data_IF_004730281837
#
_entry.id   IF_004730281837
#
_cell.length_a   1.000
_cell.length_b   1.000
_cell.length_c   1.000
_cell.angle_alpha   90.00
_cell.angle_beta   90.00
_cell.angle_gamma   90.00
#
_symmetry.space_group_name_H-M   'P 1'
#
loop_
_entity.id
_entity.type
_entity.pdbx_description
1 polymer ?
#
# COMPACT_ATOMS: atom_id res chain seq x y z
N UNK A 1 5.79 1.60 38.48
CA UNK A 1 6.98 2.20 37.35
C UNK A 1 7.96 2.18 37.55
N UNK A 2 8.98 2.45 38.94
CA UNK A 2 10.11 2.41 39.14
C UNK A 2 10.54 0.99 39.23
N UNK A 3 10.21 -0.04 38.85
CA UNK A 3 10.40 -1.58 38.48
C UNK A 3 10.88 -1.59 36.88
N UNK A 4 10.12 -0.93 36.26
CA UNK A 4 10.15 -0.95 34.86
C UNK A 4 10.98 -0.08 33.93
N UNK A 5 11.04 1.21 34.94
CA UNK A 5 12.27 1.69 34.16
C UNK A 5 12.99 2.03 33.59
N UNK A 6 13.59 0.89 34.02
CA UNK A 6 15.14 0.28 33.63
C UNK A 6 15.17 -0.63 32.59
N UNK A 7 13.86 -1.51 32.49
CA UNK A 7 13.53 -2.40 31.80
C UNK A 7 13.10 -2.38 30.44
N UNK A 8 11.67 -1.38 30.15
CA UNK A 8 11.54 -0.72 28.73
C UNK A 8 11.14 0.69 28.91
N UNK A 9 10.68 0.90 27.92
CA UNK A 9 10.40 2.56 27.58
C UNK A 9 8.81 2.77 27.54
N UNK A 10 8.48 3.37 28.91
CA UNK A 10 7.59 4.05 29.57
C UNK A 10 6.94 5.25 28.96
N UNK A 11 5.77 5.07 28.26
CA UNK A 11 5.56 6.41 27.66
C UNK A 11 3.69 6.56 28.65
N UNK A 12 4.25 7.57 29.69
CA UNK A 12 2.68 7.70 30.68
C UNK A 12 1.62 8.10 29.53
N UNK A 13 0.59 7.38 29.90
CA UNK A 13 -1.01 8.30 29.15
C UNK A 13 -2.11 8.16 30.57
N UNK A 14 -2.83 9.59 30.24
CA UNK A 14 -4.20 9.49 30.96
C UNK A 14 -4.82 9.00 30.30
N UNK A 15 -5.62 7.79 30.33
CA UNK A 15 -6.45 7.31 30.28
C UNK A 15 -8.12 7.38 30.17
N UNK A 16 -9.34 7.49 28.95
CA UNK A 16 -10.22 7.88 29.44
C UNK A 16 -10.39 9.52 29.50
N UNK A 17 -9.53 10.38 29.14
CA UNK A 17 -9.45 11.35 29.43
C UNK A 17 -11.11 12.33 29.17
N UNK A 18 -12.09 12.39 28.69
CA UNK A 18 -13.42 12.26 28.52
C UNK A 18 -13.94 12.88 29.66
N UNK A 19 -13.34 11.59 30.88
CA UNK A 19 -14.48 11.93 31.73
C UNK A 19 -13.38 13.16 32.61
N UNK A 20 -12.47 13.80 32.17
CA UNK A 20 -11.95 15.14 32.94
C UNK A 20 -11.68 16.25 32.62
N UNK A 21 -12.47 17.39 32.73
CA UNK A 21 -12.46 18.80 31.95
C UNK A 21 -10.89 19.45 31.15
N UNK A 22 -10.82 20.21 30.77
CA UNK A 22 -9.62 20.51 30.17
C UNK A 22 -8.84 21.41 31.27
N UNK A 23 -9.68 22.28 32.05
CA UNK A 23 -8.65 23.04 33.19
C UNK A 23 -7.88 21.92 34.08
N UNK A 24 -9.02 20.34 34.22
CA UNK A 24 -8.05 19.72 35.54
C UNK A 24 -7.05 19.61 34.57
N UNK A 25 -7.90 18.77 33.44
CA UNK A 25 -6.63 17.99 32.50
C UNK A 25 -5.12 18.34 32.61
N UNK A 26 -5.00 19.83 32.39
CA UNK A 26 -3.67 20.44 32.88
C UNK A 26 -3.04 20.31 33.65
N UNK A 27 -3.75 21.02 34.88
CA UNK A 27 -3.35 20.57 36.49
C UNK A 27 -3.31 19.09 36.65
N UNK A 28 -3.61 18.34 36.40
CA UNK A 28 -3.20 17.10 36.48
C UNK A 28 -2.32 16.45 35.79
N UNK A 29 -1.79 16.66 34.28
CA UNK A 29 -0.39 16.77 33.34
C UNK A 29 0.44 17.14 34.27
N UNK A 30 0.63 18.26 34.79
CA UNK A 30 1.81 18.85 35.70
C UNK A 30 1.77 18.45 36.58
N UNK A 31 0.87 18.02 37.42
CA UNK A 31 1.20 17.10 38.92
C UNK A 31 1.75 15.50 38.47
N UNK A 32 0.90 14.93 37.89
CA UNK A 32 1.95 13.51 37.56
C UNK A 32 3.23 13.59 36.93
N UNK A 33 3.59 14.96 35.76
CA UNK A 33 5.14 15.13 35.80
C UNK A 33 6.04 15.30 36.62
N UNK A 34 4.90 16.17 37.79
CA UNK A 34 6.33 16.47 38.89
C UNK A 34 6.36 15.35 40.01
N UNK A 35 5.58 14.38 40.06
CA UNK A 35 5.50 13.12 40.98
C UNK A 35 6.29 12.59 39.63
N UNK A 36 6.53 11.89 38.85
CA UNK A 36 7.47 11.26 38.13
C UNK A 36 8.64 11.85 38.05
N UNK A 37 9.67 12.90 38.21
CA UNK A 37 10.37 13.39 38.14
C UNK A 37 10.54 13.58 39.94
N UNK A 38 9.99 13.85 40.51
CA UNK A 38 10.40 13.75 42.39
C UNK A 38 11.01 12.15 42.70
N UNK A 39 9.92 11.62 41.99
CA UNK A 39 10.02 9.85 41.99
C UNK A 39 11.68 9.28 41.18
N UNK A 40 12.01 10.18 40.64
CA UNK A 40 13.22 9.78 39.71
C UNK A 40 12.82 9.03 38.43
N UNK A 41 11.55 8.44 38.06
CA UNK A 41 10.92 7.47 36.89
C UNK A 41 11.37 7.94 35.81
N UNK A 42 12.13 7.19 34.88
CA UNK A 42 12.70 7.47 33.40
C UNK A 42 11.47 6.65 32.81
N UNK A 43 10.89 7.96 32.48
CA UNK A 43 10.26 7.80 31.14
C UNK A 43 11.11 8.09 30.19
N UNK A 44 10.26 7.66 28.92
CA UNK A 44 11.32 7.46 27.45
C UNK A 44 10.59 9.37 26.70
N UNK A 45 11.86 9.79 26.71
CA UNK A 45 11.79 10.68 26.18
C UNK A 45 12.09 11.24 24.44
N UNK A 46 11.65 11.70 23.52
CA UNK A 46 11.92 11.78 22.04
C UNK A 46 13.48 12.91 22.01
N UNK A 47 14.17 11.65 21.22
CA UNK A 47 15.56 12.69 20.70
C UNK A 47 15.29 13.83 20.35
N UNK A 48 15.76 14.96 20.60
CA UNK A 48 15.87 16.13 19.86
C UNK A 48 16.96 16.49 18.92
N UNK A 49 18.18 15.15 18.86
CA UNK A 49 19.61 15.51 17.85
C UNK A 49 19.34 15.84 16.76
N UNK A 50 18.68 15.79 16.24
CA UNK A 50 18.54 15.32 15.03
C UNK A 50 17.38 16.75 14.85
N UNK A 51 18.09 18.12 13.40
CA UNK A 51 18.08 19.09 13.81
C UNK A 51 16.36 19.24 12.86
N UNK A 52 15.95 18.45 11.77
CA UNK A 52 15.06 17.87 10.98
C UNK A 52 13.30 17.46 11.91
N UNK A 53 13.94 16.58 12.77
CA UNK A 53 12.84 15.98 13.79
C UNK A 53 13.32 16.55 15.47
N UNK A 54 13.73 17.77 15.46
CA UNK A 54 14.13 17.99 16.76
C UNK A 54 12.92 18.92 17.44
N UNK A 55 12.26 19.79 16.61
CA UNK A 55 11.19 20.74 16.97
C UNK A 55 9.85 20.09 17.13
N UNK A 56 9.75 19.33 16.44
CA UNK A 56 8.69 17.78 16.69
C UNK A 56 8.39 17.42 18.04
N UNK A 57 9.55 16.83 17.77
CA UNK A 57 9.90 15.55 19.02
C UNK A 57 9.97 16.94 20.52
N UNK A 58 10.35 18.11 20.31
CA UNK A 58 10.06 18.85 21.67
C UNK A 58 8.78 19.48 21.96
N UNK A 59 8.17 19.52 20.38
CA UNK A 59 6.43 19.81 20.83
C UNK A 59 5.71 18.41 21.53
N UNK A 60 6.42 17.35 20.83
CA UNK A 60 5.28 16.46 21.66
C UNK A 60 6.43 15.53 22.92
N UNK A 61 7.13 16.00 23.11
CA UNK A 61 7.50 15.64 24.66
C UNK A 61 6.72 16.84 25.50
N UNK A 62 6.48 18.13 24.77
CA UNK A 62 5.28 18.97 25.48
C UNK A 62 3.99 18.27 26.02
N UNK A 63 3.77 17.17 25.35
CA UNK A 63 2.35 16.93 25.21
C UNK A 63 2.53 15.70 26.77
N UNK A 64 3.60 14.95 26.60
CA UNK A 64 3.53 14.10 28.07
C UNK A 64 2.74 14.48 29.06
N UNK A 65 2.00 13.89 29.79
CA UNK A 65 1.74 12.37 29.32
C UNK A 65 0.36 12.55 28.29
N UNK A 66 0.38 11.88 27.45
CA UNK A 66 -0.61 11.95 26.47
C UNK A 66 -2.54 12.15 27.18
N UNK A 67 -3.27 12.65 27.03
CA UNK A 67 -4.72 12.45 27.45
C UNK A 67 -5.41 11.73 26.34
N UNK A 68 -5.99 10.22 26.35
CA UNK A 68 -6.32 9.40 25.10
C UNK A 68 -7.61 9.24 25.36
N UNK A 69 -8.35 8.69 24.59
CA UNK A 69 -10.05 8.05 24.44
C UNK A 69 -9.73 7.34 23.45
N UNK A 70 -10.18 5.95 23.82
CA UNK A 70 -10.40 4.99 23.53
C UNK A 70 -12.12 4.71 23.13
N UNK A 71 -12.06 4.38 21.68
CA UNK A 71 -13.71 3.66 21.37
C UNK A 71 -13.29 3.25 19.96
N UNK A 72 -13.87 1.73 19.44
CA UNK A 72 -14.54 1.34 18.85
C UNK A 72 -15.67 1.24 18.02
N UNK A 73 -16.71 2.13 18.69
CA UNK A 73 -17.91 2.29 17.80
C UNK A 73 -17.82 3.30 16.76
N UNK A 74 -17.93 3.24 15.66
CA UNK A 74 -18.31 4.68 14.51
C UNK A 74 -19.34 5.22 14.31
N UNK A 75 -19.43 6.66 14.53
CA UNK A 75 -20.52 7.44 14.71
C UNK A 75 -20.63 8.41 13.48
N UNK A 76 -21.60 8.47 12.22
CA UNK A 76 -21.43 9.46 11.29
C UNK A 76 -22.07 10.76 11.95
N UNK A 77 -20.50 11.31 11.65
CA UNK A 77 -20.54 12.97 12.02
C UNK A 77 -20.48 13.41 10.87
N UNK A 78 -21.62 14.32 10.43
CA UNK A 78 -21.67 14.97 8.82
C UNK A 78 -21.78 13.82 7.94
N UNK A 79 -20.77 14.02 7.08
CA UNK A 79 -20.69 13.04 5.61
C UNK A 79 -19.60 11.97 5.96
N UNK A 80 -18.70 11.65 7.42
CA UNK A 80 -17.89 10.46 7.54
C UNK A 80 -18.21 10.43 8.51
N UNK A 81 -17.91 8.58 8.46
CA UNK A 81 -17.72 7.76 9.83
C UNK A 81 -16.27 7.93 10.60
N UNK A 82 -16.81 8.10 12.07
CA UNK A 82 -16.00 8.46 12.70
C UNK A 82 -15.57 7.83 14.13
N UNK A 83 -14.73 7.16 14.58
CA UNK A 83 -14.34 6.70 15.63
C UNK A 83 -14.83 7.46 16.86
N UNK A 84 -16.05 7.38 17.97
CA UNK A 84 -16.21 8.30 19.26
C UNK A 84 -16.68 7.54 19.86
N UNK A 85 -17.04 8.28 21.04
CA UNK A 85 -17.75 7.87 21.98
C UNK A 85 -19.23 8.63 22.19
N UNK A 86 -19.98 8.11 22.29
CA UNK A 86 -21.35 8.54 22.13
C UNK A 86 -22.24 8.87 23.57
N UNK A 87 -22.84 10.37 23.72
CA UNK A 87 -22.98 10.57 25.25
C UNK A 87 -24.58 11.61 25.38
N UNK A 88 -25.30 11.43 26.45
CA UNK A 88 -26.54 11.82 26.10
C UNK A 88 -26.02 13.42 25.88
N UNK A 89 -24.98 14.03 25.94
CA UNK A 89 -24.77 15.48 26.17
C UNK A 89 -23.65 15.82 25.01
N UNK A 90 -23.02 14.96 24.13
CA UNK A 90 -22.60 15.09 22.83
C UNK A 90 -21.50 13.44 22.46
N UNK A 91 -21.23 14.06 20.99
CA UNK A 91 -20.18 13.01 21.16
C UNK A 91 -18.57 13.38 20.82
N UNK A 92 -18.07 12.68 21.33
CA UNK A 92 -16.45 13.00 21.56
C UNK A 92 -15.18 11.74 20.18
N UNK A 93 -15.38 12.77 19.28
CA UNK A 93 -14.61 12.05 18.23
C UNK A 93 -13.35 11.89 18.75
N UNK A 94 -12.91 11.06 18.86
CA UNK A 94 -11.11 9.84 18.83
C UNK A 94 -9.96 10.69 18.26
N UNK A 95 -9.86 10.98 16.96
CA UNK A 95 -9.39 11.39 15.82
C UNK A 95 -9.47 13.49 15.79
N UNK A 96 -10.04 13.31 16.94
CA UNK A 96 -10.42 15.39 17.07
C UNK A 96 -8.89 15.68 18.08
N UNK A 97 -7.43 16.22 17.67
CA UNK A 97 -7.03 17.18 18.72
C UNK A 97 -7.40 18.00 19.59
N UNK A 98 -8.91 18.35 19.31
CA UNK A 98 -9.50 19.36 20.64
C UNK A 98 -9.88 18.65 21.30
N UNK A 99 -10.69 17.30 21.06
CA UNK A 99 -11.38 16.65 22.16
C UNK A 99 -9.85 15.53 23.02
N UNK A 100 -9.04 14.93 22.12
CA UNK A 100 -7.80 14.41 22.82
C UNK A 100 -6.41 14.06 21.90
N UNK A 101 -5.48 13.62 22.69
CA UNK A 101 -4.17 13.45 22.20
C UNK A 101 -4.24 12.33 21.22
N UNK A 102 -5.24 11.47 21.04
CA UNK A 102 -4.80 10.15 20.42
C UNK A 102 -3.82 9.82 19.23
N UNK A 103 -4.43 11.17 17.87
CA UNK A 103 -3.96 11.51 17.06
C UNK A 103 -1.91 11.82 17.10
N UNK A 104 -1.92 12.54 18.18
CA UNK A 104 -0.10 12.76 18.59
C UNK A 104 0.63 11.61 19.19
N UNK A 105 -0.19 10.57 19.71
CA UNK A 105 0.10 9.39 20.48
C UNK A 105 0.69 8.01 18.92
N UNK A 106 -0.66 8.28 18.17
CA UNK A 106 -0.60 7.48 17.21
C UNK A 106 0.66 7.84 15.99
N UNK A 107 0.83 9.24 16.16
CA UNK A 107 1.56 9.60 15.31
C UNK A 107 3.33 9.62 15.80
N UNK A 108 3.46 9.37 16.91
CA UNK A 108 4.65 8.88 17.91
C UNK A 108 5.11 7.86 17.52
N UNK A 109 4.04 6.83 17.78
CA UNK A 109 4.09 5.72 18.28
C UNK A 109 4.81 4.94 16.85
N UNK A 110 3.95 5.27 15.45
CA UNK A 110 3.76 4.37 14.30
C UNK A 110 4.52 5.25 13.22
N UNK A 111 4.57 6.47 13.31
CA UNK A 111 4.67 7.13 12.12
C UNK A 111 6.35 8.03 12.31
N UNK A 112 6.71 8.15 13.24
CA UNK A 112 8.53 8.46 13.64
C UNK A 112 9.02 8.06 14.40
N UNK A 113 8.89 7.51 15.49
CA UNK A 113 10.05 7.05 16.45
C UNK A 113 9.69 5.16 16.68
N UNK A 114 9.42 4.91 15.85
CA UNK A 114 9.36 2.95 16.52
C UNK A 114 10.83 2.31 16.34
N UNK A 115 11.57 3.27 15.33
CA UNK A 115 13.30 2.87 15.53
C UNK A 115 13.88 2.96 16.44
N UNK A 116 13.94 4.40 16.86
CA UNK A 116 14.19 4.92 18.44
C UNK A 116 13.69 3.82 19.45
N UNK A 117 12.66 3.92 19.84
CA UNK A 117 12.11 2.98 20.24
C UNK A 117 12.41 1.97 20.96
N UNK A 118 12.75 0.98 19.33
CA UNK A 118 13.35 -0.07 19.00
C UNK A 118 15.25 -0.16 19.44
N UNK A 119 15.79 1.09 18.85
CA UNK A 119 17.25 1.03 19.46
C UNK A 119 17.56 1.28 20.68
N UNK A 120 16.54 2.19 21.84
CA UNK A 120 16.52 2.08 22.87
C UNK A 120 16.50 1.24 23.55
N UNK A 121 15.66 0.40 22.85
CA UNK A 121 15.03 -0.92 24.03
C UNK A 121 16.64 -2.32 23.92
N UNK A 122 17.09 -2.31 22.89
CA UNK A 122 18.68 -2.84 22.43
C UNK A 122 19.49 -2.27 22.86
N UNK A 123 19.77 -1.05 23.11
CA UNK A 123 21.19 -0.47 23.36
C UNK A 123 21.16 -0.01 24.74
N UNK A 124 20.20 0.26 25.74
CA UNK A 124 20.09 0.32 26.99
C UNK A 124 19.39 -0.41 27.71
N UNK A 125 18.27 -1.22 27.36
CA UNK A 125 17.65 -1.96 28.22
C UNK A 125 17.64 -3.27 28.33
N UNK A 126 18.06 -3.86 26.80
CA UNK A 126 18.88 -5.22 27.02
C UNK A 126 20.29 -5.23 27.51
N UNK A 127 21.05 -4.16 27.06
CA UNK A 127 22.36 -3.84 27.70
C UNK A 127 22.34 -4.02 28.99
N UNK A 128 21.49 -3.76 29.25
CA UNK A 128 21.78 -3.49 30.52
C UNK A 128 21.65 -5.14 31.50
N UNK A 129 20.27 -5.96 31.23
CA UNK A 129 19.38 -7.03 31.55
C UNK A 129 21.06 -8.08 30.83
N UNK A 130 21.62 -7.70 29.94
CA UNK A 130 22.71 -8.54 29.68
C UNK A 130 24.07 -8.27 30.48
N UNK A 131 24.52 -7.55 30.69
CA UNK A 131 25.37 -7.45 32.07
C UNK A 131 24.73 -8.04 33.12
N UNK A 132 23.70 -7.59 33.62
CA UNK A 132 23.49 -8.35 34.79
C UNK A 132 23.24 -9.71 34.88
N UNK A 133 22.93 -10.43 33.50
CA UNK A 133 22.63 -12.14 33.27
C UNK A 133 24.22 -12.53 33.58
N UNK A 134 24.91 -11.69 32.89
CA UNK A 134 26.25 -12.26 32.89
C UNK A 134 26.94 -12.31 33.86
N UNK A 135 27.44 -11.08 34.38
CA UNK A 135 27.41 -11.02 36.03
C UNK A 135 27.03 -11.99 36.89
N UNK A 136 26.31 -12.64 36.91
CA UNK A 136 25.02 -13.52 37.85
C UNK A 136 25.61 -14.76 37.34
N UNK A 137 25.79 -14.98 35.80
CA UNK A 137 26.45 -15.94 35.82
C UNK A 137 28.16 -16.21 36.04
N UNK A 138 28.67 -15.20 36.76
CA UNK A 138 30.45 -15.17 36.66
C UNK A 138 31.19 -14.72 35.65
N UNK A 139 30.34 -13.85 35.15
CA UNK A 139 31.14 -13.20 33.67
C UNK A 139 31.36 -11.78 34.93
N UNK A 140 32.15 -11.67 35.71
CA UNK A 140 32.84 -10.55 36.01
C UNK A 140 34.00 -9.82 35.00
N UNK A 141 33.95 -8.62 34.66
CA UNK A 141 34.78 -7.74 34.10
C UNK A 141 36.48 -7.85 34.87
N UNK A 142 36.80 -9.35 35.14
CA UNK A 142 37.93 -8.96 36.00
C UNK A 142 38.91 -8.67 34.68
N UNK A 143 39.62 -7.34 35.07
CA UNK A 143 40.80 -6.70 34.57
C UNK A 143 42.09 -7.79 34.92
N UNK A 144 43.12 -7.90 33.72
CA UNK A 144 43.71 -8.41 32.92
C UNK A 144 45.13 -9.54 34.11
N UNK A 145 44.71 -9.60 34.90
CA UNK A 145 45.90 -9.53 36.50
C UNK A 145 45.13 -11.07 37.19
N UNK A 146 43.77 -11.75 36.59
CA UNK A 146 43.63 -13.15 37.53
C UNK A 146 43.36 -14.07 36.46
N UNK A 147 44.17 -14.61 35.92
CA UNK A 147 44.26 -16.06 35.54
C UNK A 147 43.65 -17.07 36.46
N UNK A 148 43.35 -18.50 35.47
CA UNK A 148 42.40 -18.41 34.64
C UNK A 148 41.47 -19.69 35.31
N UNK A 149 39.86 -19.11 35.07
CA UNK A 149 38.29 -19.91 35.33
C UNK A 149 38.53 -21.35 34.21
N UNK A 150 39.84 -21.70 33.46
CA UNK A 150 39.80 -22.75 32.63
C UNK A 150 38.82 -24.01 32.44
N UNK A 151 38.44 -24.47 33.63
CA UNK A 151 37.39 -25.56 34.19
C UNK A 151 35.82 -25.14 33.49
N UNK A 152 35.31 -23.86 33.81
CA UNK A 152 34.00 -23.64 33.52
C UNK A 152 33.50 -23.02 32.19
N UNK A 153 34.66 -22.96 31.59
CA UNK A 153 35.25 -21.71 30.15
C UNK A 153 34.68 -23.01 29.00
N UNK A 154 34.88 -23.99 29.06
CA UNK A 154 34.39 -24.92 28.32
C UNK A 154 32.91 -25.34 28.46
N UNK A 155 32.35 -25.43 29.47
CA UNK A 155 30.89 -26.28 29.07
C UNK A 155 30.18 -24.75 28.88
N UNK A 156 30.58 -23.68 29.24
CA UNK A 156 30.03 -22.60 28.80
C UNK A 156 30.15 -21.69 27.88
N UNK A 157 30.94 -22.26 26.96
CA UNK A 157 31.27 -21.91 25.37
C UNK A 157 30.48 -23.20 24.36
N UNK A 158 30.56 -24.25 25.24
CA UNK A 158 29.32 -25.12 24.30
C UNK A 158 27.86 -24.77 24.43
N UNK A 159 27.27 -24.27 25.70
CA UNK A 159 26.30 -23.65 25.24
C UNK A 159 26.13 -22.76 25.15
N UNK A 160 26.50 -21.59 24.76
CA UNK A 160 26.50 -21.08 23.97
C UNK A 160 26.77 -20.56 22.66
N UNK A 161 27.69 -21.75 22.17
CA UNK A 161 27.64 -22.10 20.34
C UNK A 161 26.54 -22.88 20.29
N UNK A 162 26.23 -23.63 21.35
CA UNK A 162 24.78 -24.58 21.07
C UNK A 162 23.56 -23.32 20.69
N UNK A 163 23.73 -22.62 21.64
CA UNK A 163 22.33 -21.67 21.53
C UNK A 163 22.48 -20.56 20.12
N UNK A 164 23.82 -20.05 19.82
CA UNK A 164 24.07 -19.54 18.39
C UNK A 164 23.57 -20.49 17.36
N UNK A 165 24.01 -21.72 17.76
CA UNK A 165 23.70 -22.55 16.12
C UNK A 165 22.10 -23.14 16.27
N UNK A 166 21.34 -23.22 17.53
CA UNK A 166 20.05 -23.20 17.55
C UNK A 166 19.65 -21.96 16.76
N UNK A 167 19.93 -20.70 17.25
CA UNK A 167 19.33 -19.18 16.72
C UNK A 167 19.79 -19.48 15.39
N UNK A 168 20.83 -19.36 14.98
CA UNK A 168 21.31 -19.31 13.29
C UNK A 168 19.83 -20.55 12.64
N UNK A 169 19.83 -21.85 12.81
CA UNK A 169 18.93 -22.80 12.52
C UNK A 169 17.38 -22.21 12.18
N UNK A 170 17.22 -22.09 13.44
CA UNK A 170 15.66 -20.93 13.67
C UNK A 170 15.91 -20.29 12.54
N UNK A 171 16.33 -19.29 12.20
CA UNK A 171 16.51 -17.63 11.41
C UNK A 171 16.44 -19.02 10.16
N UNK A 172 17.65 -19.65 10.13
CA UNK A 172 17.52 -20.67 8.30
C UNK A 172 16.33 -21.09 8.11
N UNK A 173 15.76 -21.80 9.25
CA UNK A 173 14.00 -22.20 8.89
C UNK A 173 13.05 -21.36 8.55
N UNK A 174 13.34 -20.05 9.24
CA UNK A 174 12.14 -19.13 8.66
C UNK A 174 12.70 -18.51 7.60
N UNK A 175 13.78 -18.14 6.95
CA UNK A 175 14.45 -17.97 6.06
C UNK A 175 13.86 -18.60 4.71
N UNK A 176 14.33 -19.66 4.93
CA UNK A 176 13.58 -21.23 3.82
C UNK A 176 12.00 -21.16 3.99
N UNK A 177 11.25 -21.01 4.82
CA UNK A 177 9.87 -20.48 4.88
C UNK A 177 9.47 -19.74 3.72
N UNK A 178 10.21 -18.60 4.17
CA UNK A 178 9.67 -17.14 3.61
C UNK A 178 9.93 -17.42 1.74
N UNK A 179 11.34 -18.28 1.53
CA UNK A 179 11.45 -18.31 0.29
C UNK A 179 10.89 -19.69 -0.23
N UNK A 180 10.13 -20.83 0.36
CA UNK A 180 9.06 -21.58 -0.28
C UNK A 180 7.91 -20.82 -0.29
N UNK A 181 7.48 -19.57 0.75
CA UNK A 181 6.60 -19.18 0.75
C UNK A 181 6.52 -18.22 -1.05
N UNK A 182 7.52 -17.34 -1.13
CA UNK A 182 7.46 -16.83 -2.23
C UNK A 182 7.64 -17.75 -3.76
N UNK A 183 8.32 -18.57 -3.34
CA UNK A 183 8.39 -19.54 -4.66
C UNK A 183 6.62 -20.43 -4.87
N UNK A 184 6.10 -20.36 -3.94
CA UNK A 184 4.88 -20.81 -4.34
C UNK A 184 3.98 -19.85 -4.60
N UNK A 185 3.78 -18.75 -4.34
CA UNK A 185 3.36 -17.54 -4.51
C UNK A 185 3.55 -17.10 -6.24
N UNK A 186 5.11 -17.40 -6.95
CA UNK A 186 5.36 -17.13 -7.70
C UNK A 186 4.31 -18.03 -9.19
N UNK A 187 4.79 -19.36 -8.50
CA UNK A 187 4.38 -20.44 -9.22
C UNK A 187 2.91 -20.17 -9.31
N UNK A 188 1.86 -19.80 -8.53
CA UNK A 188 0.49 -19.66 -8.31
C UNK A 188 0.03 -18.58 -9.40
N UNK A 189 1.43 -17.63 -9.25
CA UNK A 189 0.70 -15.92 -10.26
C UNK A 189 1.09 -16.70 -11.52
N UNK A 190 2.19 -17.36 -11.48
CA UNK A 190 2.60 -17.93 -13.18
C UNK A 190 1.74 -18.34 -13.84
N UNK A 191 1.18 -19.65 -13.22
CA UNK A 191 -0.40 -20.41 -13.35
C UNK A 191 -1.14 -19.74 -14.40
N UNK A 192 -1.41 -18.86 -13.16
CA UNK A 192 -2.95 -17.57 -13.55
C UNK A 192 -2.62 -16.95 -14.59
N UNK A 193 -1.33 -16.27 -15.23
CA UNK A 193 -1.20 -15.91 -16.10
C UNK A 193 -0.86 -16.79 -17.55
N UNK A 194 -0.33 -17.52 -16.89
CA UNK A 194 -0.50 -19.00 -18.00
C UNK A 194 -1.96 -19.32 -18.37
N UNK A 195 -2.71 -19.43 -17.75
CA UNK A 195 -4.14 -19.44 -17.97
C UNK A 195 -4.74 -18.30 -18.83
N UNK A 196 -4.59 -17.41 -18.60
CA UNK A 196 -4.98 -15.48 -19.21
C UNK A 196 -4.38 -15.73 -20.90
N UNK A 197 -3.01 -15.81 -20.67
CA UNK A 197 -2.26 -16.25 -22.28
C UNK A 197 -3.20 -17.08 -23.03
N UNK A 198 -3.85 -18.06 -22.49
CA UNK A 198 -4.66 -19.20 -23.32
C UNK A 198 -5.63 -18.98 -23.31
N UNK A 199 -6.12 -18.18 -22.64
CA UNK A 199 -7.54 -17.43 -23.22
C UNK A 199 -7.35 -16.64 -24.05
N UNK A 200 -6.25 -15.58 -23.68
CA UNK A 200 -6.32 -14.79 -25.06
C UNK A 200 -6.04 -15.01 -26.29
N UNK A 201 -5.38 -15.78 -26.15
CA UNK A 201 -4.90 -16.59 -27.45
C UNK A 201 -6.17 -17.13 -28.13
N UNK A 202 -7.05 -18.41 -27.54
CA UNK A 202 -8.34 -18.64 -27.54
C UNK A 202 -9.29 -17.67 -28.30
N UNK A 203 -9.23 -16.49 -27.63
CA UNK A 203 -10.25 -15.33 -28.15
C UNK A 203 -9.60 -15.11 -29.33
N UNK A 204 -8.19 -14.82 -29.90
CA UNK A 204 -7.61 -14.15 -31.04
C UNK A 204 -7.84 -14.86 -32.17
N UNK A 205 -8.29 -16.39 -31.79
CA UNK A 205 -8.35 -17.81 -33.23
C UNK A 205 -9.63 -17.16 -33.20
N UNK A 206 -10.63 -17.11 -32.59
CA UNK A 206 -12.27 -17.11 -32.67
C UNK A 206 -12.35 -15.91 -33.14
N UNK A 207 -11.57 -14.88 -33.54
CA UNK A 207 -11.53 -13.45 -33.85
C UNK A 207 -11.31 -13.94 -34.86
N UNK A 208 -10.26 -13.85 -35.24
CA UNK A 208 -9.71 -14.09 -36.68
C UNK A 208 -10.15 -15.22 -37.51
N UNK A 209 -10.60 -16.04 -36.89
CA UNK A 209 -12.18 -16.91 -38.08
C UNK A 209 -13.40 -16.41 -38.01
N UNK A 210 -13.54 -15.82 -37.28
CA UNK A 210 -14.78 -14.51 -37.25
C UNK A 210 -14.66 -13.14 -38.71
N UNK A 211 -13.44 -12.80 -38.45
CA UNK A 211 -13.20 -11.99 -40.01
C UNK A 211 -13.02 -12.57 -40.64
N UNK A 212 -12.46 -14.21 -41.05
CA UNK A 212 -12.00 -14.11 -42.05
C UNK A 212 -12.85 -15.44 -42.69
N UNK A 213 -14.46 -14.93 -41.74
CA UNK A 213 -15.54 -15.45 -42.63
C UNK A 213 -16.60 -14.21 -43.18
N UNK A 214 -16.09 -13.20 -42.18
CA UNK A 214 -17.18 -12.09 -43.08
C UNK A 214 -16.09 -11.24 -44.00
N UNK A 215 -14.89 -11.68 -44.23
CA UNK A 215 -14.27 -11.42 -45.26
C UNK A 215 -14.77 -12.17 -46.81
N UNK A 216 -15.19 -13.69 -46.31
CA UNK A 216 -15.23 -14.14 -47.41
C UNK A 216 -16.79 -13.89 -47.82
N UNK A 217 -17.32 -13.52 -46.96
CA UNK A 217 -19.17 -13.30 -47.38
C UNK A 217 -19.09 -11.67 -48.01
N UNK A 218 -17.68 -10.95 -47.36
CA UNK A 218 -17.78 -9.77 -47.99
C UNK A 218 -17.39 -9.47 -49.89
N UNK A 219 -16.65 -10.60 -50.04
CA UNK A 219 -15.89 -10.80 -51.09
C UNK A 219 -16.90 -11.35 -52.28
N UNK A 220 -17.65 -12.38 -51.35
CA UNK A 220 -19.33 -12.87 -52.52
C UNK A 220 -19.99 -11.78 -52.75
N UNK A 221 -20.71 -11.20 -51.72
CA UNK A 221 -21.47 -9.71 -51.85
C UNK A 221 -20.98 -9.10 -52.68
N UNK A 222 -19.59 -8.73 -53.39
CA UNK A 222 -18.81 -7.73 -53.88
C UNK A 222 -19.20 -8.35 -55.45
N UNK A 223 -18.58 -9.71 -55.28
CA UNK A 223 -18.74 -10.17 -56.62
C UNK A 223 -20.57 -10.72 -57.25
N UNK A 224 -21.73 -10.71 -56.61
CA UNK A 224 -22.47 -11.10 -56.73
C UNK A 224 -23.11 -9.08 -57.31
N UNK A 225 -22.88 -8.11 -56.68
CA UNK A 225 -23.02 -6.49 -57.06
C UNK A 225 -22.24 -6.51 -58.36
N UNK A 226 -20.72 -7.17 -58.69
CA UNK A 226 -20.39 -6.72 -59.88
C UNK A 226 -21.16 -7.25 -61.11
N UNK A 227 -21.53 -8.89 -60.65
CA UNK A 227 -22.41 -9.16 -61.69
C UNK A 227 -23.64 -8.92 -61.77
N UNK A 228 -24.06 -8.24 -61.05
CA UNK A 228 -25.37 -7.33 -61.73
C UNK A 228 -24.93 -6.11 -62.05
N UNK A 229 -24.18 -5.35 -61.75
CA UNK A 229 -23.77 -3.98 -62.17
C UNK A 229 -23.54 -4.74 -63.81
N UNK A 230 -22.70 -5.46 -64.12
CA UNK A 230 -22.44 -5.92 -65.65
C UNK A 230 -23.32 -6.56 -66.29
N UNK A 231 -24.36 -6.94 -66.03
CA UNK A 231 -25.76 -7.38 -66.05
C UNK A 231 -26.90 -6.46 -66.37
N UNK A 232 -26.54 -5.13 -65.81
CA UNK A 232 -27.10 -3.67 -65.90
C UNK A 232 -27.20 -3.25 -66.86
N UNK A 233 -25.55 -3.26 -66.88
CA UNK A 233 -24.41 -1.99 -67.68
C UNK A 233 -25.19 -2.98 -69.43
N UNK A 234 -24.65 -4.14 -69.57
CA UNK A 234 -25.54 -5.17 -70.63
C UNK A 234 -27.16 -4.55 -71.26
N UNK A 235 -27.82 -4.38 -70.46
CA UNK A 235 -29.67 -4.33 -70.35
C UNK A 235 -29.29 -2.35 -71.05
N UNK A 236 -28.87 -1.63 -70.03
CA UNK A 236 -28.60 -0.24 -70.47
C UNK A 236 -28.12 -0.49 -71.68
N UNK A 237 -26.60 -0.65 -71.84
CA UNK A 237 -26.35 -1.04 -73.38
C UNK A 237 -27.03 -1.34 -74.55
N UNK A 238 -28.00 -2.33 -74.38
CA UNK A 238 -28.97 -3.05 -75.64
C UNK A 238 -30.17 -1.90 -75.44
N UNK A 239 -30.36 -1.02 -74.74
CA UNK A 239 -31.90 -0.43 -74.28
C UNK A 239 -31.53 0.79 -75.13
N UNK A 240 -30.31 1.27 -75.07
CA UNK A 240 -29.95 2.52 -75.86
C UNK A 240 -29.32 2.28 -77.09
N UNK A 241 -29.09 0.74 -77.23
CA UNK A 241 -28.98 0.44 -78.73
C UNK A 241 -30.72 0.36 -79.33
N UNK A 242 -31.61 0.40 -78.92
CA UNK A 242 -32.95 0.25 -79.48
C UNK A 242 -33.17 1.87 -79.49
N UNK A 243 -32.88 2.66 -78.51
CA UNK A 243 -33.56 3.89 -78.20
C UNK A 243 -32.48 4.61 -79.51
N UNK A 244 -31.35 3.97 -79.85
CA UNK A 244 -30.86 4.97 -81.27
C UNK A 244 -31.34 4.39 -82.37
N UNK A 245 -32.20 3.26 -82.72
CA UNK A 245 -32.56 2.70 -83.87
C UNK A 245 -33.71 3.48 -83.81
N UNK A 246 -34.69 3.77 -82.45
CA UNK A 246 -35.75 4.32 -83.02
C UNK A 246 -35.70 5.65 -83.25
N UNK A 247 -34.60 6.36 -82.84
CA UNK A 247 -34.10 7.53 -82.84
C UNK A 247 -33.86 7.69 -84.76
N UNK A 248 -32.73 6.84 -85.58
CA UNK A 248 -33.20 6.69 -86.40
C UNK A 248 -34.21 6.46 -87.55
N UNK A 249 -34.79 5.95 -86.95
CA UNK A 249 -36.46 5.73 -87.45
C UNK A 249 -37.28 6.93 -87.87
N UNK A 250 -37.08 7.58 -87.24
CA UNK A 250 -37.67 9.32 -86.89
C UNK A 250 -36.60 10.43 -86.87
N UNK A 251 -36.39 10.84 -87.63
CA UNK A 251 -35.76 11.79 -87.84
C UNK A 251 -34.47 12.10 -88.87
N UNK A 252 -34.58 12.05 -89.99
CA UNK A 252 -33.93 12.78 -91.07
C UNK A 252 -34.48 14.12 -91.11
N UNK A 253 -34.43 15.49 -90.47
CA UNK A 253 -34.10 16.97 -90.82
C UNK A 253 -33.51 17.63 -90.07
N UNK A 254 -32.91 19.18 -90.26
CA UNK A 254 -32.06 20.39 -89.58
C UNK A 254 -30.30 20.05 -88.94
N UNK A 255 -29.80 20.34 -89.94
CA UNK A 255 -28.86 21.32 -89.48
C UNK A 255 -28.54 21.87 -88.47
N UNK A 256 -27.14 21.82 -87.99
CA UNK A 256 -25.97 23.11 -87.81
C UNK A 256 -25.90 23.48 -86.18
N UNK A 257 -24.86 23.65 -85.85
CA UNK A 257 -24.12 24.40 -84.66
C UNK A 257 -24.03 24.05 -82.96
N UNK A 258 -23.23 24.17 -82.25
CA UNK A 258 -21.85 25.23 -82.48
C UNK A 258 -21.46 24.96 -80.75
N UNK A 259 -20.15 25.02 -80.67
CA UNK A 259 -19.59 25.59 -79.67
C UNK A 259 -19.90 24.99 -77.87
N UNK A 260 -18.70 24.58 -77.16
CA UNK A 260 -18.42 25.28 -75.72
C UNK A 260 -18.49 24.39 -74.56
N UNK A 261 -18.07 23.85 -74.14
CA UNK A 261 -17.29 23.84 -72.28
C UNK A 261 -18.04 23.38 -71.23
N UNK A 262 -17.33 22.97 -70.96
CA UNK A 262 -16.57 23.41 -68.83
C UNK A 262 -17.64 22.66 -68.03
N UNK A 263 -17.40 21.52 -67.26
CA UNK A 263 -16.49 21.40 -66.28
C UNK A 263 -17.81 21.77 -64.58
N UNK A 264 -18.49 20.76 -63.72
CA UNK A 264 -17.69 21.03 -62.96
C UNK A 264 -18.30 19.24 -62.18
N UNK A 265 -17.47 18.76 -60.94
CA UNK A 265 -17.06 18.18 -60.44
C UNK A 265 -17.73 18.64 -59.12
N UNK A 266 -18.83 17.84 -58.75
CA UNK A 266 -19.05 18.27 -57.02
C UNK A 266 -19.29 16.71 -56.56
#
# INVERSE_FOLDING_TARGET
MKSLDSKVNIIPLIAKADTISKSELQKFKMKLMSELVINGVQIYQFPTDDDTTAKINGAMNGHLPFAVVGSMDEIQVGNKMVKARQYPWGIVQVENENHCDFVKLREMLICTNMEDLREQTHTRHYELYRRCKLEGMGFADVGPEKKPLSMLSTGLQETYEAKRLEFYGERQRKEEEMKQMFVQRVKEKEAILKEAERELQAKFEHLKRIHQQERIKLEEKRRNLEEESIAFCKKKAACDLFQSQSFLATGSSIKKDKDRKNSNFM
#
